data_IF_096217604003
#
_entry.id   IF_096217604003
#
_cell.length_a   1.000
_cell.length_b   1.000
_cell.length_c   1.000
_cell.angle_alpha   90.00
_cell.angle_beta   90.00
_cell.angle_gamma   90.00
#
_symmetry.space_group_name_H-M   'P 1'
#
loop_
_entity.id
_entity.type
_entity.pdbx_description
1 polymer ?
#
# COMPACT_ATOMS: atom_id res chain seq x y z
N UNK A 1 -9.11 -17.54 14.61
CA UNK A 1 -8.78 -17.37 13.57
C UNK A 1 -8.64 -18.86 13.38
N UNK A 2 -8.58 -19.39 11.79
CA UNK A 2 -8.43 -20.58 11.58
C UNK A 2 -7.06 -20.84 11.66
N UNK A 3 -7.19 -22.29 11.41
CA UNK A 3 -5.54 -22.64 12.39
C UNK A 3 -4.30 -22.80 11.14
N UNK A 4 -3.36 -22.21 11.65
CA UNK A 4 -2.13 -22.16 10.67
C UNK A 4 -1.66 -23.36 9.64
N UNK A 5 -1.43 -23.32 8.56
CA UNK A 5 -1.11 -24.51 7.85
C UNK A 5 0.11 -25.08 8.28
N UNK A 6 0.35 -26.39 8.32
CA UNK A 6 1.48 -27.11 8.93
C UNK A 6 2.77 -26.55 8.82
N UNK A 7 2.61 -26.16 7.04
CA UNK A 7 4.04 -25.95 6.31
C UNK A 7 4.15 -24.20 5.99
N UNK A 8 3.40 -23.54 6.93
CA UNK A 8 3.36 -21.91 6.54
C UNK A 8 4.88 -21.66 7.38
N UNK A 9 5.01 -20.98 6.37
CA UNK A 9 6.40 -19.79 7.06
C UNK A 9 6.07 -18.67 6.40
N UNK A 10 6.70 -17.19 7.14
CA UNK A 10 6.56 -15.91 6.71
C UNK A 10 7.55 -15.43 7.02
N UNK A 11 8.18 -13.91 6.55
CA UNK A 11 8.74 -13.03 6.47
C UNK A 11 8.79 -11.57 6.88
N UNK A 12 9.24 -11.46 8.05
CA UNK A 12 9.27 -9.53 7.78
C UNK A 12 10.90 -9.36 7.31
N UNK A 13 10.29 -7.97 6.23
CA UNK A 13 11.25 -7.82 5.83
C UNK A 13 11.55 -6.12 5.96
N UNK A 14 12.81 -6.16 7.18
CA UNK A 14 13.47 -5.03 7.84
C UNK A 14 14.78 -4.64 7.63
N UNK A 15 15.14 -3.45 7.66
CA UNK A 15 16.73 -2.96 7.76
C UNK A 15 16.68 -2.06 8.73
N UNK A 16 17.41 -1.82 10.01
CA UNK A 16 17.24 -0.18 10.85
C UNK A 16 17.58 1.00 9.36
N UNK A 17 19.07 0.60 8.67
CA UNK A 17 19.21 1.53 7.71
C UNK A 17 17.89 2.55 7.20
N UNK A 18 17.00 1.66 6.73
CA UNK A 18 15.38 2.19 6.06
C UNK A 18 14.84 3.24 7.17
N UNK A 19 14.94 2.87 8.50
CA UNK A 19 14.85 4.32 9.54
C UNK A 19 15.50 5.77 9.71
N UNK A 20 16.47 5.18 9.25
CA UNK A 20 17.75 6.10 9.33
C UNK A 20 17.57 7.49 8.51
N UNK A 21 16.51 7.59 7.74
CA UNK A 21 16.22 8.29 6.33
C UNK A 21 14.72 8.90 6.71
N UNK A 22 15.00 10.17 6.28
CA UNK A 22 13.67 11.45 6.40
C UNK A 22 13.55 12.26 4.99
N UNK A 23 12.53 12.52 4.68
CA UNK A 23 12.07 13.32 3.51
C UNK A 23 12.58 15.02 3.50
N UNK A 24 11.83 15.32 4.90
CA UNK A 24 11.88 16.53 5.90
C UNK A 24 11.25 16.68 7.08
N UNK A 25 11.61 17.22 8.01
CA UNK A 25 11.29 17.21 9.70
C UNK A 25 9.36 17.49 9.16
N UNK A 26 9.18 18.35 8.69
CA UNK A 26 7.72 18.97 8.09
C UNK A 26 6.62 17.76 6.99
N UNK A 27 7.56 17.15 6.54
CA UNK A 27 6.86 16.22 5.83
C UNK A 27 5.95 15.28 6.16
N UNK A 28 5.21 14.66 5.42
CA UNK A 28 3.74 13.58 6.37
C UNK A 28 4.21 12.58 6.58
N UNK A 29 5.07 12.28 5.15
CA UNK A 29 5.61 10.62 4.86
C UNK A 29 7.00 10.41 6.29
N UNK A 30 6.54 9.24 7.12
CA UNK A 30 7.89 9.21 7.72
C UNK A 30 8.22 7.63 7.94
N UNK A 31 9.22 7.41 7.48
CA UNK A 31 10.13 6.10 7.19
C UNK A 31 10.01 5.57 8.40
N UNK A 32 9.91 6.03 9.56
CA UNK A 32 10.41 5.01 11.20
C UNK A 32 9.45 4.18 11.45
N UNK A 33 8.19 4.70 10.19
CA UNK A 33 6.54 3.84 10.60
C UNK A 33 7.13 2.17 10.66
N UNK A 34 7.59 1.91 10.02
CA UNK A 34 8.33 0.12 10.00
C UNK A 34 8.99 -0.17 10.80
N UNK A 35 9.86 0.78 11.51
CA UNK A 35 10.24 0.22 13.04
C UNK A 35 9.52 0.28 14.23
N UNK A 36 9.30 0.91 14.38
CA UNK A 36 7.74 1.52 15.54
C UNK A 36 6.59 -0.06 14.93
N UNK A 37 6.66 -0.53 13.58
CA UNK A 37 5.51 -1.64 13.78
C UNK A 37 6.44 -2.71 14.02
N UNK A 38 7.17 -2.74 13.70
CA UNK A 38 8.51 -4.39 13.88
C UNK A 38 9.00 -4.14 16.06
N UNK A 39 8.71 -2.98 15.94
CA UNK A 39 9.01 -2.59 17.41
C UNK A 39 7.67 -3.06 18.50
N UNK A 40 6.88 -2.81 17.87
CA UNK A 40 5.27 -3.25 18.23
C UNK A 40 5.16 -4.83 18.24
N UNK A 41 5.62 -5.28 17.11
CA UNK A 41 5.15 -7.20 16.93
C UNK A 41 5.85 -7.35 17.71
N UNK A 42 7.25 -7.44 18.39
CA UNK A 42 8.20 -7.52 19.11
C UNK A 42 7.29 -7.62 20.81
N UNK A 43 6.88 -6.15 20.91
CA UNK A 43 6.16 -6.41 22.47
C UNK A 43 4.30 -7.08 22.14
N UNK A 44 4.23 -7.33 21.53
CA UNK A 44 2.60 -8.20 21.16
C UNK A 44 3.19 -9.85 21.63
N UNK A 45 4.40 -9.89 21.08
CA UNK A 45 4.80 -11.29 21.28
C UNK A 45 4.31 -11.97 19.52
N UNK A 46 4.59 -10.82 18.84
CA UNK A 46 3.87 -11.46 16.94
C UNK A 46 5.67 -11.86 16.40
N UNK A 47 6.24 -11.98 16.81
CA UNK A 47 7.97 -12.41 16.23
C UNK A 47 8.41 -13.28 16.26
N UNK A 48 8.76 -13.96 17.58
CA UNK A 48 9.26 -14.97 17.82
C UNK A 48 8.56 -16.52 17.75
N UNK A 49 8.59 -16.93 16.78
CA UNK A 49 8.18 -17.74 16.32
C UNK A 49 9.02 -18.82 15.40
N UNK A 50 8.72 -20.06 15.40
CA UNK A 50 9.32 -21.37 14.89
C UNK A 50 9.26 -20.93 12.79
N UNK A 51 8.02 -20.16 12.42
CA UNK A 51 7.59 -20.13 10.88
C UNK A 51 8.05 -18.84 10.94
N UNK A 52 8.12 -17.39 11.52
CA UNK A 52 8.05 -16.32 11.39
C UNK A 52 10.45 -16.08 11.42
N UNK A 53 10.50 -15.24 10.19
CA UNK A 53 11.87 -14.59 10.11
C UNK A 53 11.71 -13.49 9.79
N UNK A 54 12.84 -12.80 9.77
CA UNK A 54 13.32 -11.10 10.36
C UNK A 54 14.24 -11.33 9.13
N UNK A 55 13.82 -10.77 7.98
CA UNK A 55 15.13 -10.64 6.66
C UNK A 55 15.36 -9.42 6.75
N UNK A 56 17.02 -8.95 6.34
CA UNK A 56 17.66 -7.78 5.77
C UNK A 56 17.37 -7.61 4.46
N UNK A 57 16.82 -6.64 3.36
CA UNK A 57 17.05 -6.15 2.61
C UNK A 57 18.14 -5.86 2.16
N UNK A 58 18.69 -6.46 0.88
CA UNK A 58 20.13 -5.39 0.24
C UNK A 58 19.57 -4.11 -1.14
N UNK A 59 20.30 -3.12 -1.39
CA UNK A 59 19.34 -2.25 -2.33
C UNK A 59 19.59 -3.26 -3.63
N UNK A 60 18.32 -2.98 -4.38
CA UNK A 60 18.11 -3.14 -5.19
C UNK A 60 18.94 -2.69 -6.82
N UNK A 61 20.18 -3.80 -7.29
CA UNK A 61 20.72 -2.78 -8.01
C UNK A 61 20.21 -2.15 -9.83
N UNK A 62 20.69 -0.93 -10.36
CA UNK A 62 20.33 -0.07 -11.22
C UNK A 62 19.51 -0.45 -12.02
N UNK A 63 20.05 -1.53 -12.59
CA UNK A 63 19.90 -2.44 -13.94
C UNK A 63 18.68 -3.48 -13.52
N UNK A 64 18.13 -4.04 -12.69
CA UNK A 64 16.38 -4.21 -12.04
C UNK A 64 15.92 -3.05 -12.12
N UNK A 65 16.04 -2.05 -11.10
CA UNK A 65 15.28 -1.01 -11.72
C UNK A 65 15.04 -0.22 -12.74
N UNK A 66 16.26 -0.34 -13.61
CA UNK A 66 15.69 0.46 -14.93
C UNK A 66 14.91 -0.72 -15.87
N UNK A 67 14.98 -2.23 -15.28
CA UNK A 67 13.68 -3.03 -16.34
C UNK A 67 12.59 -2.22 -16.29
N UNK A 68 12.39 -1.40 -15.28
CA UNK A 68 10.71 -0.77 -15.42
C UNK A 68 11.21 0.30 -15.18
N UNK A 69 11.86 1.34 -14.45
CA UNK A 69 11.97 2.58 -14.69
C UNK A 69 13.30 3.33 -15.71
N UNK A 70 12.73 4.31 -16.22
CA UNK A 70 13.67 5.09 -17.77
C UNK A 70 15.26 5.35 -17.31
N UNK A 71 15.93 4.97 -17.83
CA UNK A 71 17.26 4.83 -17.04
C UNK A 71 17.59 6.55 -17.44
N UNK A 72 17.09 7.50 -18.09
CA UNK A 72 17.50 8.85 -17.91
C UNK A 72 16.64 9.47 -16.55
N UNK A 73 15.67 9.12 -15.90
CA UNK A 73 15.25 9.53 -14.67
C UNK A 73 16.20 8.60 -13.54
N UNK A 74 16.32 7.76 -13.59
CA UNK A 74 16.99 7.00 -12.57
C UNK A 74 18.50 7.33 -12.21
N UNK A 75 19.25 8.05 -13.67
CA UNK A 75 20.70 8.56 -13.55
C UNK A 75 20.42 10.22 -12.99
N UNK A 76 19.18 10.67 -13.00
CA UNK A 76 19.03 11.82 -12.42
C UNK A 76 18.71 11.89 -11.14
N UNK A 77 18.17 10.48 -10.26
CA UNK A 77 17.69 10.49 -9.09
C UNK A 77 19.53 9.64 -8.39
N UNK A 78 19.93 9.39 -8.92
CA UNK A 78 21.50 9.01 -8.71
C UNK A 78 22.24 11.16 -8.47
N UNK A 79 21.89 11.16 -9.54
CA UNK A 79 23.14 12.64 -9.23
C UNK A 79 22.51 13.78 -8.11
N UNK A 80 20.78 13.64 -8.11
CA UNK A 80 20.23 14.23 -6.76
C UNK A 80 20.69 14.02 -5.19
N UNK A 81 21.11 13.03 -5.40
CA UNK A 81 21.27 12.30 -4.12
C UNK A 81 23.13 12.09 -3.77
N UNK A 82 23.55 12.59 -4.90
CA UNK A 82 24.77 12.64 -4.57
C UNK A 82 25.19 14.19 -3.84
N UNK A 83 26.23 14.60 -2.91
CA UNK A 83 26.18 15.13 -1.59
C UNK A 83 26.22 16.18 -2.18
N UNK A 84 26.73 17.02 -3.47
CA UNK A 84 26.77 18.24 -4.05
C UNK A 84 25.73 19.05 -3.78
N UNK A 85 23.91 18.45 -3.53
CA UNK A 85 22.80 19.59 -2.99
C UNK A 85 22.91 19.48 -1.91
N UNK A 86 23.50 18.72 -1.24
CA UNK A 86 23.04 18.85 0.46
C UNK A 86 23.91 19.59 0.42
N UNK A 87 25.37 19.72 -0.29
CA UNK A 87 26.40 20.97 0.48
C UNK A 87 26.43 22.84 -0.37
N UNK A 88 25.51 22.51 -1.01
CA UNK A 88 24.91 23.87 -1.55
C UNK A 88 23.86 24.02 -1.03
N UNK A 89 23.20 23.38 -0.40
CA UNK A 89 22.46 23.63 1.28
C UNK A 89 22.98 23.97 2.25
N UNK A 90 23.56 23.52 2.32
CA UNK A 90 24.71 23.77 3.84
C UNK A 90 25.18 25.05 3.43
N UNK A 91 25.78 25.98 2.94
CA UNK A 91 26.52 26.75 2.91
C UNK A 91 25.50 28.42 2.15
N UNK A 92 24.17 28.12 2.60
CA UNK A 92 23.19 29.27 1.96
C UNK A 92 22.34 29.30 2.83
N UNK A 93 22.11 30.63 3.85
CA UNK A 93 20.97 30.79 4.78
C UNK A 93 19.70 30.35 3.82
N UNK A 94 19.20 29.22 4.27
CA UNK A 94 17.75 28.90 3.48
C UNK A 94 16.51 30.28 3.69
N UNK A 95 15.71 30.55 2.46
CA UNK A 95 14.76 31.30 3.14
C UNK A 95 13.90 30.98 1.61
N UNK A 96 12.45 30.12 1.94
CA UNK A 96 11.29 29.48 1.06
C UNK A 96 11.16 29.57 -0.78
N UNK A 97 11.86 30.92 -0.92
CA UNK A 97 11.97 31.21 -2.17
C UNK A 97 13.26 30.80 -2.69
N UNK A 98 14.41 30.58 -2.31
CA UNK A 98 15.57 30.55 -2.66
C UNK A 98 15.62 28.73 -3.07
N UNK A 99 15.10 28.20 -2.35
CA UNK A 99 15.22 26.62 -2.36
C UNK A 99 14.57 26.08 -3.48
N UNK A 100 13.48 26.76 -4.15
CA UNK A 100 13.25 26.69 -5.25
C UNK A 100 14.01 27.07 -6.94
N UNK A 101 15.05 28.04 -6.10
CA UNK A 101 15.68 28.51 -7.31
C UNK A 101 17.10 27.82 -7.45
N UNK A 102 17.60 27.13 -7.05
CA UNK A 102 18.71 26.29 -7.09
C UNK A 102 18.65 24.81 -7.62
N UNK A 103 17.71 24.32 -7.94
CA UNK A 103 17.50 22.63 -8.87
C UNK A 103 17.93 23.18 -10.53
N UNK A 104 18.28 22.59 -10.85
CA UNK A 104 18.30 22.75 -12.15
C UNK A 104 16.85 22.13 -12.82
N UNK A 105 16.55 22.69 -13.69
CA UNK A 105 15.46 22.58 -14.48
C UNK A 105 15.12 21.45 -14.94
N UNK A 106 16.58 20.86 -15.49
CA UNK A 106 16.52 19.29 -16.15
C UNK A 106 16.33 17.93 -14.79
N UNK A 107 16.10 18.64 -14.09
CA UNK A 107 16.31 17.91 -12.59
C UNK A 107 14.32 18.12 -12.40
N UNK A 108 13.99 18.90 -12.15
CA UNK A 108 12.67 19.18 -12.13
C UNK A 108 11.40 18.81 -12.91
N UNK A 109 12.18 18.27 -14.35
CA UNK A 109 11.43 17.70 -14.99
C UNK A 109 11.02 16.35 -14.62
N UNK A 110 11.59 15.87 -13.53
CA UNK A 110 11.14 14.34 -13.07
C UNK A 110 10.05 14.29 -11.61
N UNK A 111 10.25 15.47 -11.51
CA UNK A 111 9.28 16.06 -10.29
C UNK A 111 10.26 16.14 -9.19
N UNK A 112 11.32 15.74 -9.15
CA UNK A 112 12.40 15.62 -7.95
C UNK A 112 12.92 17.74 -7.31
N UNK A 113 12.57 16.99 -5.85
CA UNK A 113 13.05 18.51 -5.62
C UNK A 113 11.75 19.32 -4.91
N UNK A 114 10.63 18.67 -5.72
CA UNK A 114 9.07 19.01 -5.18
C UNK A 114 8.83 19.50 -3.45
N UNK A 115 8.07 19.97 -2.99
CA UNK A 115 7.10 19.31 -1.72
C UNK A 115 6.85 18.41 -1.57
N UNK A 116 6.44 17.73 -2.23
CA UNK A 116 6.06 16.00 -2.80
C UNK A 116 7.26 15.52 -2.98
N UNK A 117 7.75 15.38 -3.14
CA UNK A 117 9.12 14.60 -3.47
C UNK A 117 10.50 15.41 -3.37
N UNK A 118 10.86 16.06 -2.14
CA UNK A 118 11.98 16.81 -1.55
C UNK A 118 13.26 15.71 -1.88
N UNK A 119 14.28 16.35 -2.04
CA UNK A 119 15.53 15.53 -2.53
C UNK A 119 16.13 15.78 -1.11
N UNK A 120 16.54 14.85 -0.58
CA UNK A 120 17.33 14.15 0.62
C UNK A 120 18.79 13.72 0.80
N UNK A 121 19.47 13.49 1.35
CA UNK A 121 21.02 12.96 1.32
C UNK A 121 20.61 11.27 1.61
N UNK A 122 21.04 10.60 0.69
CA UNK A 122 20.20 9.29 0.53
C UNK A 122 19.34 8.76 -0.04
N UNK A 123 18.28 9.34 -0.69
CA UNK A 123 17.31 9.30 -1.74
C UNK A 123 17.44 8.02 -2.75
N UNK A 124 18.72 8.24 -3.01
CA UNK A 124 18.64 6.93 -3.65
C UNK A 124 19.31 5.96 -3.37
N UNK A 125 19.68 6.12 -2.33
CA UNK A 125 20.13 4.56 -1.39
C UNK A 125 18.95 4.01 -0.61
N UNK A 126 17.73 5.02 0.01
CA UNK A 126 17.00 4.58 0.76
C UNK A 126 15.37 4.33 -0.77
N UNK A 127 15.52 4.67 -1.65
CA UNK A 127 14.75 3.78 -2.80
C UNK A 127 15.41 2.41 -3.33
N UNK A 128 15.99 2.53 -3.45
CA UNK A 128 16.65 1.00 -3.88
C UNK A 128 16.73 0.20 -2.80
N UNK A 129 17.03 0.68 -1.55
CA UNK A 129 16.77 -0.31 -0.34
C UNK A 129 15.60 -0.64 -0.15
N UNK A 130 14.51 -0.16 -0.26
CA UNK A 130 12.94 -0.35 0.01
C UNK A 130 12.31 -0.82 -1.47
N UNK A 131 13.02 -1.06 -2.66
CA UNK A 131 12.50 -1.38 -3.37
C UNK A 131 13.33 -2.83 -3.46
N UNK A 132 14.34 -3.35 -2.88
CA UNK A 132 15.27 -4.33 -2.54
C UNK A 132 14.25 -5.53 -1.81
N UNK A 133 13.68 -4.73 -0.55
CA UNK A 133 12.67 -5.15 0.52
C UNK A 133 11.93 -5.81 -0.28
N UNK A 134 10.60 -5.29 -1.14
CA UNK A 134 9.67 -6.21 -1.90
C UNK A 134 10.57 -6.75 -3.07
N UNK A 135 11.02 -6.39 -3.95
CA UNK A 135 11.73 -7.29 -4.60
C UNK A 135 11.94 -9.14 -4.00
N UNK A 136 12.34 -8.88 -2.76
CA UNK A 136 12.72 -10.43 -1.33
C UNK A 136 11.99 -10.52 -1.33
N UNK A 137 10.78 -10.01 -1.17
CA UNK A 137 9.59 -10.71 -0.86
C UNK A 137 8.69 -10.99 -1.61
N UNK A 138 9.20 -10.44 -3.15
CA UNK A 138 8.55 -11.04 -4.15
C UNK A 138 8.90 -12.65 -4.61
N UNK A 139 10.37 -12.42 -4.24
CA UNK A 139 11.07 -14.19 -5.03
C UNK A 139 10.46 -15.01 -3.87
N UNK A 140 10.69 -14.75 -2.83
CA UNK A 140 10.85 -15.35 -1.59
C UNK A 140 9.32 -16.06 -2.17
N UNK A 141 8.26 -15.52 -2.07
CA UNK A 141 7.12 -15.46 -2.11
C UNK A 141 6.61 -16.58 -3.51
N UNK A 142 7.12 -16.16 -4.61
CA UNK A 142 7.26 -16.50 -5.76
C UNK A 142 7.54 -17.73 -6.36
N UNK A 143 9.00 -17.91 -5.22
CA UNK A 143 9.69 -19.36 -5.26
C UNK A 143 8.95 -20.13 -4.23
N UNK A 144 7.70 -19.85 -3.67
CA UNK A 144 6.95 -20.64 -2.60
C UNK A 144 8.02 -20.81 -1.59
N UNK A 145 9.12 -20.28 -0.80
CA UNK A 145 9.94 -20.47 0.60
C UNK A 145 9.24 -19.68 1.49
N UNK A 146 8.16 -18.84 1.35
CA UNK A 146 7.39 -18.31 2.32
C UNK A 146 5.88 -18.29 1.54
N UNK A 147 5.20 -18.48 2.59
CA UNK A 147 3.59 -18.30 1.94
C UNK A 147 2.76 -17.20 2.41
N UNK A 148 3.84 -16.14 3.41
CA UNK A 148 3.38 -14.83 3.56
C UNK A 148 4.62 -13.72 3.58
N UNK A 149 4.68 -12.72 2.93
CA UNK A 149 6.10 -11.85 3.30
C UNK A 149 5.36 -10.71 3.37
N UNK A 150 6.27 -9.85 4.37
CA UNK A 150 5.75 -8.06 4.64
C UNK A 150 6.73 -7.22 4.74
N UNK A 151 6.80 -6.31 3.88
CA UNK A 151 7.70 -5.02 4.01
C UNK A 151 6.73 -3.67 4.17
N UNK A 152 7.00 -3.47 5.62
CA UNK A 152 6.38 -2.06 5.47
C UNK A 152 6.60 -1.28 4.63
N UNK A 153 8.17 -1.01 4.62
CA UNK A 153 8.28 0.48 3.53
C UNK A 153 7.95 0.59 2.53
N UNK A 154 7.99 -0.86 1.54
CA UNK A 154 7.11 -1.09 0.74
C UNK A 154 5.69 -0.36 -0.67
N UNK A 155 5.46 -0.26 -1.43
CA UNK A 155 3.83 0.60 -1.57
C UNK A 155 4.07 1.80 -2.47
N UNK A 156 5.40 1.82 -2.74
CA UNK A 156 5.64 3.24 -3.35
C UNK A 156 5.00 3.45 -4.54
N UNK A 157 3.66 3.13 -4.96
CA UNK A 157 2.55 2.90 -5.95
C UNK A 157 2.15 4.23 -6.99
N UNK A 158 2.85 5.22 -6.55
CA UNK A 158 2.72 6.31 -7.40
C UNK A 158 3.49 7.15 -8.64
N UNK A 159 5.21 6.41 -8.00
CA UNK A 159 6.17 6.93 -9.00
C UNK A 159 5.92 6.22 -10.42
N UNK A 160 6.18 6.98 -11.53
CA UNK A 160 5.80 6.63 -13.10
C UNK A 160 7.54 6.46 -13.11
N UNK A 161 7.34 5.78 -14.66
CA UNK A 161 7.75 5.33 -15.53
C UNK A 161 9.30 6.51 -15.39
N UNK A 162 9.00 7.56 -15.55
CA UNK A 162 10.05 8.20 -16.17
C UNK A 162 9.90 9.75 -14.84
N UNK A 163 9.24 9.94 -13.89
CA UNK A 163 9.04 10.49 -12.71
C UNK A 163 8.71 10.13 -11.51
N UNK A 164 9.28 11.10 -10.07
CA UNK A 164 8.92 11.00 -8.69
C UNK A 164 7.12 11.38 -9.02
N UNK A 165 6.39 10.71 -8.25
CA UNK A 165 5.09 11.32 -8.01
C UNK A 165 4.79 10.98 -6.49
N UNK A 166 4.06 11.35 -5.94
CA UNK A 166 3.28 11.31 -4.93
C UNK A 166 3.74 10.78 -3.76
N UNK A 167 5.21 11.31 -2.99
CA UNK A 167 6.24 10.65 -2.26
C UNK A 167 6.96 9.94 -2.60
N UNK A 168 6.75 9.11 -3.86
CA UNK A 168 7.50 7.97 -4.58
C UNK A 168 8.59 8.32 -5.67
N UNK A 169 10.08 7.56 -5.38
CA UNK A 169 10.89 8.16 -6.41
C UNK A 169 11.16 6.73 -7.23
N UNK A 170 10.93 5.35 -6.27
CA UNK A 170 10.82 4.69 -7.71
C UNK A 170 9.31 3.42 -7.19
N UNK A 171 9.19 2.66 -7.85
CA UNK A 171 7.75 2.84 -8.24
C UNK A 171 8.37 0.55 -7.34
N UNK A 172 8.61 0.53 -6.07
CA UNK A 172 8.70 -0.68 -6.21
C UNK A 172 7.68 -2.23 -6.28
N UNK A 173 6.50 -1.96 -6.78
CA UNK A 173 5.54 -2.77 -6.79
C UNK A 173 5.68 -2.97 -8.32
N UNK A 174 6.13 -2.06 -9.21
CA UNK A 174 6.11 -1.90 -10.79
C UNK A 174 7.10 -2.73 -10.92
N UNK A 175 8.83 -2.15 -10.18
CA UNK A 175 9.70 -3.45 -10.42
C UNK A 175 9.24 -4.93 -10.05
N UNK A 176 8.95 -5.17 -8.92
CA UNK A 176 8.80 -6.51 -8.22
C UNK A 176 7.86 -7.17 -9.80
N UNK A 177 6.91 -6.76 -10.05
CA UNK A 177 5.32 -6.83 -11.32
C UNK A 177 6.54 -7.66 -12.15
N UNK A 178 7.25 -6.60 -12.88
CA UNK A 178 8.18 -6.58 -14.40
C UNK A 178 9.21 -7.67 -14.21
N UNK A 179 9.91 -8.18 -13.01
CA UNK A 179 10.25 -9.34 -12.59
C UNK A 179 9.66 -10.15 -13.17
N UNK A 180 8.58 -10.65 -12.00
CA UNK A 180 7.78 -11.43 -12.15
C UNK A 180 6.78 -11.90 -13.45
N UNK A 181 6.55 -11.07 -13.57
CA UNK A 181 6.00 -11.54 -15.77
C UNK A 181 7.54 -11.46 -16.29
N UNK A 182 8.42 -11.66 -15.74
CA UNK A 182 9.74 -12.12 -16.84
C UNK A 182 9.65 -13.71 -17.05
N UNK A 183 9.54 -14.30 -15.06
CA UNK A 183 9.45 -15.51 -14.98
C UNK A 183 8.31 -16.31 -15.22
N UNK A 184 7.36 -15.43 -16.26
CA UNK A 184 6.35 -15.92 -16.55
C UNK A 184 5.00 -16.16 -15.36
N UNK A 185 5.12 -15.93 -14.52
CA UNK A 185 4.26 -15.34 -13.61
C UNK A 185 2.58 -14.80 -14.17
N UNK A 186 1.57 -15.10 -13.63
CA UNK A 186 0.39 -13.88 -13.55
C UNK A 186 0.59 -13.38 -11.88
N UNK A 187 0.75 -12.29 -12.19
CA UNK A 187 0.02 -11.28 -10.77
C UNK A 187 -1.28 -10.53 -10.26
N UNK A 188 -1.59 -10.25 -9.45
CA UNK A 188 -2.30 -9.51 -8.94
C UNK A 188 -2.06 -8.62 -7.91
N UNK A 189 -2.19 -7.23 -8.27
CA UNK A 189 -2.19 -6.67 -7.10
C UNK A 189 -3.30 -5.61 -6.73
N UNK A 190 -3.58 -5.66 -5.20
CA UNK A 190 -4.60 -5.40 -4.35
C UNK A 190 -4.55 -4.40 -3.86
N UNK A 191 -4.74 -3.34 -4.04
CA UNK A 191 -4.61 -1.85 -3.72
C UNK A 191 -5.60 -1.72 -2.07
N UNK A 192 -5.31 -1.47 -0.86
CA UNK A 192 -6.31 -0.87 0.25
C UNK A 192 -5.82 0.52 0.54
N UNK A 193 -4.78 1.29 0.03
CA UNK A 193 -4.40 2.59 0.05
C UNK A 193 -5.82 3.52 -0.16
N UNK A 194 -5.39 4.79 0.80
CA UNK A 194 -6.70 5.95 0.41
C UNK A 194 -6.35 6.76 -1.04
N UNK A 195 -4.80 7.06 -1.20
CA UNK A 195 -5.02 6.71 -2.86
C UNK A 195 -5.19 5.80 -3.89
N UNK A 196 -5.04 6.30 -4.97
CA UNK A 196 -5.19 5.86 -6.59
C UNK A 196 -3.76 5.08 -7.06
N UNK A 197 -3.68 4.26 -7.05
CA UNK A 197 -2.44 3.84 -7.34
C UNK A 197 -1.67 4.21 -9.12
N UNK A 198 -1.87 5.24 -9.20
CA UNK A 198 -1.74 5.56 -10.63
C UNK A 198 -0.48 4.99 -11.47
N UNK A 199 0.32 5.38 -10.82
CA UNK A 199 1.74 4.53 -11.06
C UNK A 199 1.94 2.88 -11.51
N UNK A 200 1.26 1.98 -11.25
CA UNK A 200 1.04 0.67 -11.12
C UNK A 200 -0.12 0.56 -11.95
N UNK A 201 -1.20 1.04 -11.91
CA UNK A 201 -1.91 1.02 -13.22
C UNK A 201 -1.13 1.62 -14.64
N UNK A 202 -1.12 2.66 -14.97
CA UNK A 202 -0.40 3.04 -16.06
C UNK A 202 0.76 2.35 -16.49
N UNK A 203 1.56 1.65 -14.92
CA UNK A 203 2.43 0.41 -15.84
C UNK A 203 2.04 -0.61 -16.95
N UNK A 204 0.75 -1.02 -15.98
CA UNK A 204 0.08 -2.83 -16.55
C UNK A 204 -1.23 -2.34 -17.44
N UNK A 205 -1.37 -1.33 -17.86
CA UNK A 205 -2.52 -0.82 -18.39
C UNK A 205 -3.33 -1.67 -19.30
N UNK A 206 -2.32 -2.23 -20.60
CA UNK A 206 -2.39 -2.96 -21.14
C UNK A 206 -2.08 -4.68 -21.25
N UNK A 207 -1.72 -5.13 -19.86
CA UNK A 207 -1.24 -6.53 -20.22
C UNK A 207 -2.58 -6.99 -19.16
N UNK A 208 -2.79 -8.08 -19.93
CA UNK A 208 -4.17 -9.11 -19.30
C UNK A 208 -3.12 -10.29 -18.09
N UNK A 209 -1.53 -10.21 -17.95
CA UNK A 209 -0.97 -10.99 -16.96
C UNK A 209 -0.70 -9.92 -15.70
N UNK A 210 -1.22 -8.76 -15.67
CA UNK A 210 -1.50 -8.18 -14.48
C UNK A 210 -3.00 -7.90 -14.01
N UNK A 211 -3.37 -8.48 -12.84
CA UNK A 211 -4.56 -7.90 -12.29
C UNK A 211 -4.68 -6.64 -11.44
N UNK A 212 -5.13 -5.35 -11.31
CA UNK A 212 -4.61 -4.53 -11.04
C UNK A 212 -6.13 -4.05 -10.22
N UNK A 213 -5.81 -4.05 -8.75
CA UNK A 213 -7.18 -3.68 -8.29
C UNK A 213 -7.38 -2.43 -7.33
N UNK A 214 -7.66 -1.62 -7.18
CA UNK A 214 -7.76 -0.27 -6.18
C UNK A 214 -8.79 -0.14 -5.93
N UNK A 215 -9.25 0.05 -4.27
CA UNK A 215 -10.18 0.37 -2.84
C UNK A 215 -9.21 1.88 -2.81
N UNK A 216 -9.65 2.94 -3.49
CA UNK A 216 -9.55 4.18 -2.90
C UNK A 216 -10.34 5.36 -2.53
N UNK A 217 -9.96 6.64 -1.75
CA UNK A 217 -11.07 7.85 -2.33
C UNK A 217 -11.48 7.81 -3.78
N UNK A 218 -12.36 8.28 -3.67
CA UNK A 218 -12.68 8.90 -5.12
C UNK A 218 -11.85 10.29 -5.82
N UNK A 219 -11.13 10.12 -6.77
CA UNK A 219 -10.02 10.94 -7.47
C UNK A 219 -11.01 11.84 -8.20
N UNK A 220 -12.33 12.47 -7.92
CA UNK A 220 -12.74 13.66 -7.87
C UNK A 220 -12.90 14.46 -6.44
N UNK A 221 -12.36 13.81 -5.57
CA UNK A 221 -11.82 14.31 -4.10
C UNK A 221 -10.53 14.22 -3.31
N UNK A 222 -9.81 13.37 -3.95
CA UNK A 222 -8.30 13.42 -3.50
C UNK A 222 -7.27 12.93 -4.97
N UNK A 223 -6.01 13.17 -4.53
CA UNK A 223 -5.04 12.93 -5.29
C UNK A 223 -4.75 11.77 -5.47
N UNK A 224 -4.31 10.74 -6.64
CA UNK A 224 -3.89 11.94 -7.98
C UNK A 224 -4.96 12.01 -9.23
N UNK A 225 -6.25 12.77 -8.85
CA UNK A 225 -7.09 13.02 -9.46
C UNK A 225 -7.52 11.76 -10.69
N UNK A 226 -7.23 10.99 -10.62
CA UNK A 226 -7.42 9.71 -11.16
C UNK A 226 -8.13 8.65 -10.38
N UNK A 227 -8.51 6.93 -11.62
CA UNK A 227 -8.92 5.92 -10.96
C UNK A 227 -10.40 6.02 -10.81
N UNK A 228 -10.74 6.44 -11.74
CA UNK A 228 -12.05 6.29 -12.20
C UNK A 228 -13.03 5.10 -12.74
N UNK A 229 -13.91 4.10 -12.17
CA UNK A 229 -14.75 3.33 -12.76
C UNK A 229 -14.38 2.92 -14.03
N UNK A 230 -14.72 3.52 -14.87
CA UNK A 230 -14.04 3.23 -16.24
C UNK A 230 -12.81 3.37 -17.05
N UNK A 231 -11.95 4.14 -15.55
CA UNK A 231 -10.58 3.14 -16.04
C UNK A 231 -9.97 1.83 -15.72
N UNK A 232 -10.62 0.84 -17.16
CA UNK A 232 -10.75 -0.22 -17.15
C UNK A 232 -9.46 -1.13 -17.76
N UNK A 233 -8.53 -0.48 -18.16
CA UNK A 233 -7.52 -1.28 -18.62
C UNK A 233 -7.66 -0.61 -20.43
N UNK A 234 -6.73 -1.21 -21.19
CA UNK A 234 -6.96 -0.96 -22.65
C UNK A 234 -5.99 -2.47 -23.51
N UNK A 235 -6.64 -2.33 -24.71
CA UNK A 235 -5.93 -3.85 -25.43
C UNK A 235 -6.30 -4.65 -24.94
N UNK A 236 -5.58 -5.42 -24.73
CA UNK A 236 -5.25 -7.07 -23.76
C UNK A 236 -5.58 -6.37 -22.57
N UNK A 237 -5.11 -5.74 -22.21
CA UNK A 237 -5.62 -5.49 -20.28
C UNK A 237 -6.30 -5.23 -20.13
N UNK A 238 -7.62 -4.72 -21.39
CA UNK A 238 -9.01 -4.35 -20.64
C UNK A 238 -9.72 -5.42 -20.14
N UNK A 239 -10.22 -4.69 -18.83
CA UNK A 239 -10.87 -5.55 -17.71
C UNK A 239 -10.30 -6.01 -16.74
N UNK A 240 -8.71 -5.61 -16.60
CA UNK A 240 -7.66 -6.35 -15.68
C UNK A 240 -7.26 -5.17 -14.68
N UNK A 241 -7.42 -4.33 -15.11
CA UNK A 241 -7.52 -2.87 -14.29
C UNK A 241 -9.54 -2.62 -13.81
N UNK A 242 -8.60 -2.46 -12.36
CA UNK A 242 -10.44 -2.21 -11.90
C UNK A 242 -10.32 -1.17 -10.31
N UNK A 243 -10.87 -0.05 -10.74
CA UNK A 243 -11.11 0.97 -9.83
C UNK A 243 -12.14 1.07 -9.47
N UNK A 244 -12.40 1.15 -7.53
CA UNK A 244 -13.56 1.39 -7.08
C UNK A 244 -13.35 2.26 -6.29
N UNK A 245 -13.41 3.73 -7.03
CA UNK A 245 -13.91 4.81 -6.35
C UNK A 245 -14.50 5.03 -5.00
N UNK A 246 -14.25 5.37 -4.15
CA UNK A 246 -15.11 5.37 -2.54
C UNK A 246 -15.59 6.92 -2.12
N UNK A 247 -16.61 7.06 -1.92
CA UNK A 247 -16.74 8.84 -1.42
C UNK A 247 -16.70 8.93 0.21
N UNK A 248 -15.88 9.80 0.02
CA UNK A 248 -15.35 10.33 1.35
C UNK A 248 -16.59 9.83 2.78
N UNK A 249 -15.85 10.09 3.80
CA UNK A 249 -17.04 9.27 5.29
C UNK A 249 -17.12 7.76 4.61
N UNK A 250 -16.38 6.95 3.85
CA UNK A 250 -17.01 5.35 3.81
C UNK A 250 -16.14 5.03 5.40
N UNK A 251 -17.04 4.32 5.77
CA UNK A 251 -16.85 3.66 6.85
C UNK A 251 -16.47 2.08 7.06
N UNK A 252 -16.34 1.51 7.68
CA UNK A 252 -15.79 0.17 7.94
C UNK A 252 -16.80 -1.28 7.42
N UNK A 253 -18.14 -0.62 7.48
CA UNK A 253 -18.85 -1.25 6.86
C UNK A 253 -19.33 -1.40 4.95
N UNK A 254 -18.86 -0.34 5.10
CA UNK A 254 -19.12 0.28 3.27
C UNK A 254 -17.97 -0.20 2.39
N UNK A 255 -16.84 0.27 3.15
CA UNK A 255 -15.59 -0.33 2.77
C UNK A 255 -15.20 -2.04 2.23
N UNK A 256 -16.00 -2.74 3.58
CA UNK A 256 -15.54 -4.01 3.82
C UNK A 256 -16.74 -4.61 2.75
N UNK A 257 -17.77 -4.09 2.08
CA UNK A 257 -18.89 -4.74 1.65
C UNK A 257 -18.10 -4.59 0.23
N UNK A 258 -17.46 -3.05 0.12
CA UNK A 258 -17.26 -2.67 -1.48
C UNK A 258 -15.47 -3.57 -1.66
N UNK A 259 -15.03 -3.87 -0.90
CA UNK A 259 -14.30 -5.58 -1.17
C UNK A 259 -14.50 -6.86 -0.94
N UNK A 260 -15.22 -6.97 -0.46
CA UNK A 260 -16.20 -8.78 -0.42
C UNK A 260 -16.89 -8.54 -2.00
N UNK A 261 -17.32 -7.65 -2.77
CA UNK A 261 -18.07 -7.96 -4.28
C UNK A 261 -17.20 -7.44 -5.31
N UNK A 262 -15.73 -7.11 -4.72
CA UNK A 262 -15.02 -7.37 -6.18
C UNK A 262 -13.89 -7.72 -6.03
N UNK A 263 -13.04 -7.74 -4.63
CA UNK A 263 -11.50 -8.47 -4.86
C UNK A 263 -11.68 -9.77 -4.86
N UNK A 264 -12.36 -10.58 -3.95
CA UNK A 264 -12.66 -12.41 -4.48
C UNK A 264 -13.00 -12.96 -5.30
N UNK A 265 -14.09 -12.32 -5.79
CA UNK A 265 -14.58 -12.98 -7.29
C UNK A 265 -14.06 -12.89 -8.51
N UNK A 266 -13.19 -11.93 -8.86
CA UNK A 266 -11.71 -11.33 -9.62
C UNK A 266 -10.78 -12.33 -9.36
N UNK A 267 -10.23 -12.17 -7.43
CA UNK A 267 -8.90 -13.08 -7.97
C UNK A 267 -9.40 -14.14 -8.21
N UNK A 268 -10.56 -14.91 -7.79
CA UNK A 268 -10.79 -16.17 -7.82
C UNK A 268 -10.92 -16.47 -9.68
N UNK A 269 -11.42 -15.76 -10.40
CA UNK A 269 -11.24 -16.02 -11.66
C UNK A 269 -10.09 -15.82 -12.52
N UNK A 270 -9.57 -14.54 -11.97
CA UNK A 270 -7.98 -14.33 -12.18
C UNK A 270 -7.25 -15.77 -12.20
N UNK A 271 -7.25 -15.93 -10.89
CA UNK A 271 -6.23 -16.96 -10.36
C UNK A 271 -4.54 -16.77 -10.38
N UNK A 272 -4.47 -15.90 -10.00
CA UNK A 272 -2.73 -15.39 -9.85
C UNK A 272 -1.96 -16.42 -9.13
N UNK A 273 -0.50 -16.52 -9.68
CA UNK A 273 0.58 -17.03 -9.13
C UNK A 273 0.67 -17.39 -7.89
N UNK A 274 0.72 -15.31 -7.55
CA UNK A 274 0.63 -14.51 -6.69
C UNK A 274 -0.41 -13.01 -6.25
N UNK A 275 -0.05 -12.80 -5.09
CA UNK A 275 -0.99 -11.67 -5.07
C UNK A 275 0.10 -10.94 -4.06
N UNK A 276 0.53 -9.39 -4.67
CA UNK A 276 1.26 -8.57 -3.74
C UNK A 276 -0.50 -7.17 -3.71
N UNK A 277 -0.11 -6.79 -1.97
CA UNK A 277 -1.37 -6.50 -1.30
C UNK A 277 -0.32 -5.32 -0.79
N UNK A 278 -1.24 -3.90 -1.15
CA UNK A 278 -0.72 -2.78 -0.85
C UNK A 278 -1.76 -2.37 0.72
N UNK A 279 -1.28 -2.34 1.77
CA UNK A 279 -1.66 -1.84 2.78
C UNK A 279 -1.50 -0.87 3.70
N UNK A 280 -2.26 0.16 2.32
CA UNK A 280 -2.12 1.72 2.97
C UNK A 280 -3.38 2.00 4.78
N UNK A 281 -2.42 2.78 5.50
CA UNK A 281 -3.43 2.83 6.63
C UNK A 281 -3.66 4.05 6.32
N UNK A 282 -3.96 4.91 5.42
CA UNK A 282 -4.47 6.16 5.45
C UNK A 282 -5.89 6.51 4.97
N UNK A 283 -6.73 5.00 4.88
CA UNK A 283 -8.04 4.70 5.22
C UNK A 283 -8.28 4.88 6.34
N UNK A 284 -7.84 5.47 7.38
CA UNK A 284 -8.23 5.51 8.72
C UNK A 284 -8.83 6.85 9.15
N UNK A 285 -9.69 6.71 9.74
CA UNK A 285 -10.13 8.29 9.98
C UNK A 285 -9.51 9.69 10.80
N UNK A 286 -8.81 9.11 11.39
CA UNK A 286 -7.80 9.61 11.76
C UNK A 286 -6.35 10.58 10.69
N UNK A 287 -6.79 9.66 9.10
CA UNK A 287 -5.34 10.25 8.88
C UNK A 287 -5.30 11.76 8.15
N UNK A 288 -4.24 12.27 8.41
CA UNK A 288 -4.55 14.01 8.16
C UNK A 288 -4.76 14.00 6.69
N UNK A 289 -4.44 12.96 5.52
CA UNK A 289 -4.31 13.63 4.07
C UNK A 289 -5.69 13.16 3.39
N UNK A 290 -6.36 12.52 4.41
CA UNK A 290 -7.54 11.70 3.48
C UNK A 290 -8.69 11.76 4.43
N UNK A 291 -9.99 11.23 3.59
CA UNK A 291 -11.42 11.52 4.17
C UNK A 291 -12.29 10.13 4.38
N UNK A 292 -11.62 9.18 4.38
CA UNK A 292 -12.45 8.47 4.34
C UNK A 292 -12.36 7.88 6.21
N UNK A 293 -13.45 6.93 6.68
CA UNK A 293 -13.82 6.99 7.92
C UNK A 293 -13.51 5.65 8.75
N UNK A 294 -12.92 4.80 7.66
CA UNK A 294 -12.59 3.36 8.43
C UNK A 294 -11.60 3.80 10.02
N UNK A 295 -11.64 2.36 10.69
CA UNK A 295 -10.71 2.10 11.75
C UNK A 295 -10.10 0.88 11.53
N UNK A 296 -8.81 0.79 12.13
CA UNK A 296 -8.38 -0.45 11.97
C UNK A 296 -8.83 -2.10 12.31
N UNK A 297 -10.32 -1.46 12.64
CA UNK A 297 -11.28 -3.44 12.84
C UNK A 297 -11.55 -3.69 11.62
N UNK A 298 -12.11 -2.35 10.67
CA UNK A 298 -12.41 -2.88 9.07
C UNK A 298 -11.02 -3.17 8.17
N UNK A 299 -10.33 -2.25 8.71
CA UNK A 299 -9.23 -2.71 7.92
C UNK A 299 -8.56 -4.13 8.33
N UNK A 300 -8.64 -4.63 9.01
CA UNK A 300 -8.37 -5.77 9.84
C UNK A 300 -9.01 -7.21 9.06
N UNK A 301 -10.59 -6.62 8.87
CA UNK A 301 -11.08 -7.61 8.16
C UNK A 301 -11.00 -8.20 7.02
N UNK A 302 -10.44 -6.65 6.44
CA UNK A 302 -9.88 -6.86 4.65
C UNK A 302 -8.85 -7.57 4.41
N UNK A 303 -8.09 -7.41 5.81
CA UNK A 303 -6.69 -8.51 5.61
C UNK A 303 -6.55 -9.54 5.61
N UNK A 304 -7.64 -9.88 7.11
CA UNK A 304 -7.98 -11.37 7.08
C UNK A 304 -8.86 -12.00 5.78
N UNK A 305 -9.71 -11.34 4.97
CA UNK A 305 -10.23 -11.92 3.78
C UNK A 305 -8.88 -12.44 2.80
N UNK A 306 -8.11 -11.19 2.87
CA UNK A 306 -6.80 -11.42 1.76
C UNK A 306 -6.59 -12.81 1.97
N UNK A 307 -5.70 -13.03 3.33
CA UNK A 307 -4.97 -14.05 4.31
C UNK A 307 -5.74 -15.63 4.01
N UNK A 308 -6.83 -15.21 3.91
CA UNK A 308 -8.23 -17.03 3.93
C UNK A 308 -8.10 -17.32 2.77
N UNK A 309 -7.83 -16.06 1.88
CA UNK A 309 -7.73 -16.53 0.20
C UNK A 309 -7.09 -17.31 -0.52
N UNK A 310 -5.65 -16.03 -0.51
CA UNK A 310 -4.37 -16.14 -1.18
C UNK A 310 -3.68 -16.71 -0.15
N UNK A 311 -2.63 -17.97 -1.21
CA UNK A 311 -2.01 -18.96 -0.09
C UNK A 311 -0.57 -18.58 -0.58
N UNK A 312 0.04 -17.18 -1.55
CA UNK A 312 1.08 -16.54 -1.49
C UNK A 312 0.58 -15.12 -1.71
N UNK A 313 1.34 -14.73 -0.74
CA UNK A 313 0.77 -13.12 -0.56
C UNK A 313 2.06 -12.46 0.33
N UNK A 314 2.82 -10.99 -0.78
CA UNK A 314 3.35 -10.13 -0.72
C UNK A 314 2.70 -9.00 0.27
N UNK A 315 2.50 -8.77 1.29
CA UNK A 315 2.07 -7.80 1.87
C UNK A 315 3.03 -5.92 2.14
N UNK A 316 2.49 -5.08 1.32
CA UNK A 316 3.52 -3.62 1.51
C UNK A 316 2.77 -2.75 2.48
N UNK A 317 3.28 -1.90 2.57
CA UNK A 317 3.10 -0.71 3.75
C UNK A 317 2.46 -0.14 2.95
N UNK A 318 2.63 1.27 2.27
CA UNK A 318 1.85 2.18 1.52
C UNK A 318 1.84 3.53 2.45
N UNK A 319 0.97 4.06 2.35
CA UNK A 319 0.16 5.70 2.53
C UNK A 319 -0.02 4.89 4.46
N UNK A 320 -0.13 6.59 4.91
CA UNK A 320 -0.53 6.08 6.32
C UNK A 320 0.37 7.40 7.78
N UNK A 321 -0.52 8.20 7.56
CA UNK A 321 0.19 9.59 7.91
C UNK A 321 0.17 9.84 9.38
N UNK A 322 -0.80 9.44 10.02
CA UNK A 322 -0.77 9.31 11.29
C UNK A 322 0.05 8.07 11.67
N UNK A 323 1.15 8.60 12.38
CA UNK A 323 2.17 7.55 12.20
C UNK A 323 1.45 6.26 13.42
N UNK A 324 0.99 6.81 14.61
CA UNK A 324 0.80 5.77 15.79
C UNK A 324 -0.68 4.99 14.95
N UNK A 325 -1.42 5.29 14.21
CA UNK A 325 -2.80 4.44 13.55
C UNK A 325 -2.27 3.23 12.76
N UNK A 326 -1.33 3.81 11.63
CA UNK A 326 -0.27 3.18 11.11
C UNK A 326 0.15 2.24 11.56
N UNK A 327 1.07 2.17 12.54
CA UNK A 327 1.56 1.57 12.93
C UNK A 327 0.87 0.19 13.46
N UNK A 328 -0.30 0.49 14.25
CA UNK A 328 -1.18 -0.37 15.11
C UNK A 328 -1.77 -1.14 14.09
N UNK A 329 -2.23 -0.40 13.04
CA UNK A 329 -2.91 -1.58 11.65
C UNK A 329 -2.19 -2.04 11.07
N UNK A 330 -0.82 -1.95 10.94
CA UNK A 330 0.40 -2.89 10.29
C UNK A 330 1.01 -4.03 11.30
N UNK A 331 0.99 -3.53 12.64
CA UNK A 331 1.13 -4.63 13.59
C UNK A 331 -0.35 -5.76 13.76
N UNK A 332 -1.64 -5.17 13.59
CA UNK A 332 -2.54 -6.21 13.59
C UNK A 332 -2.59 -6.95 12.19
N UNK A 333 -2.21 -6.18 11.02
CA UNK A 333 -1.97 -6.86 9.29
C UNK A 333 -1.05 -8.36 9.66
N UNK A 334 0.15 -8.08 10.17
CA UNK A 334 1.09 -8.85 10.37
C UNK A 334 0.92 -9.79 11.54
N UNK A 335 0.09 -9.50 12.39
CA UNK A 335 -0.61 -10.88 13.58
C UNK A 335 -1.68 -11.75 12.59
N UNK A 336 -2.54 -10.93 11.76
CA UNK A 336 -3.59 -11.63 11.06
C UNK A 336 -2.72 -12.63 10.11
N UNK A 337 -1.83 -11.97 9.21
CA UNK A 337 -1.03 -12.61 8.22
C UNK A 337 -0.31 -13.67 8.66
N UNK A 338 -0.03 -13.61 10.02
CA UNK A 338 0.57 -15.23 10.70
C UNK A 338 -0.07 -16.03 11.59
N UNK A 339 -1.68 -15.88 11.60
CA UNK A 339 -2.49 -16.49 11.83
C UNK A 339 -2.67 -16.27 13.63
N UNK A 340 -1.82 -15.00 14.07
CA UNK A 340 -2.02 -14.46 15.45
C UNK A 340 -3.18 -14.12 16.49
N UNK A 341 -2.93 -14.29 17.47
CA UNK A 341 -3.98 -13.11 17.70
C UNK A 341 -3.24 -12.13 19.08
N UNK A 342 -3.20 -11.23 18.84
CA UNK A 342 -2.28 -10.22 20.22
C UNK A 342 -2.80 -10.38 21.29
N UNK A 343 -1.75 -10.73 22.25
CA UNK A 343 -2.33 -11.02 23.68
C UNK A 343 -2.55 -9.69 24.13
N UNK A 344 -3.58 -9.61 25.06
CA UNK A 344 -4.16 -8.07 25.73
C UNK A 344 -3.34 -8.25 26.92
N UNK A 345 -2.62 -9.46 27.55
CA UNK A 345 -2.45 -9.12 29.02
C UNK A 345 -1.42 -8.08 29.59
N UNK A 346 -0.25 -7.43 28.47
CA UNK A 346 0.33 -6.97 28.81
C UNK A 346 -0.34 -5.43 28.66
N UNK A 347 -0.98 -4.90 27.03
CA UNK A 347 -1.53 -4.21 26.19
C UNK A 347 -1.24 -3.09 26.77
N UNK A 348 -2.11 -2.87 28.11
CA UNK A 348 -2.23 -1.09 28.61
C UNK A 348 -1.19 -0.42 29.43
N UNK A 349 0.11 -1.42 30.06
CA UNK A 349 1.32 -0.93 30.47
C UNK A 349 1.91 -0.43 29.41
N UNK A 350 1.90 -1.29 28.18
CA UNK A 350 2.87 -1.33 26.96
C UNK A 350 2.83 -0.07 26.08
N UNK A 351 1.19 -0.01 26.10
CA UNK A 351 1.00 1.13 24.86
C UNK A 351 0.97 2.70 25.52
N UNK A 352 1.17 2.86 26.93
CA UNK A 352 0.78 3.62 27.40
C UNK A 352 2.41 4.37 27.74
N UNK A 353 3.87 3.31 27.80
CA UNK A 353 4.93 3.66 28.20
C UNK A 353 6.01 3.99 26.47
N UNK A 354 5.14 3.52 25.40
CA UNK A 354 5.59 3.60 23.94
C UNK A 354 5.36 5.01 23.41
N UNK A 355 4.13 5.34 23.03
CA UNK A 355 3.18 6.04 22.20
C UNK A 355 2.64 6.83 23.29
N UNK A 356 2.84 7.23 24.60
CA UNK A 356 2.36 7.85 25.66
C UNK A 356 1.41 8.27 25.91
N UNK A 357 0.41 8.96 27.16
CA UNK A 357 -0.60 9.13 27.68
C UNK A 357 -1.75 9.15 26.68
N UNK A 358 -1.94 9.69 25.31
CA UNK A 358 -2.93 9.70 24.44
C UNK A 358 -3.25 8.28 23.38
N UNK A 359 -2.59 7.21 24.11
CA UNK A 359 -3.00 5.67 23.39
C UNK A 359 -3.68 5.38 24.36
N UNK A 360 -4.83 5.06 23.99
CA UNK A 360 -5.95 3.74 24.58
C UNK A 360 -5.43 2.96 24.70
N UNK A 361 -5.45 2.92 26.43
CA UNK A 361 -4.63 1.60 26.98
C UNK A 361 -5.56 0.58 26.45
N UNK A 362 -4.74 -0.54 26.28
CA UNK A 362 -5.65 -2.15 26.02
C UNK A 362 -5.81 -3.03 24.59
N UNK A 363 -6.47 -2.26 23.92
CA UNK A 363 -6.65 -3.08 22.92
C UNK A 363 -6.02 -2.47 21.38
N UNK A 364 -5.42 -3.79 20.56
CA UNK A 364 -4.96 -3.33 19.63
C UNK A 364 -5.91 -2.88 18.87
N UNK A 365 -7.10 -2.99 18.68
CA UNK A 365 -8.34 -2.57 17.37
C UNK A 365 -8.71 -1.60 18.16
N UNK A 366 -9.28 -0.22 17.03
CA UNK A 366 -10.16 1.05 17.72
C UNK A 366 -11.52 0.18 17.42
N UNK A 367 -11.94 1.37 18.39
CA UNK A 367 -13.77 1.23 18.05
C UNK A 367 -14.08 1.62 16.60
N UNK A 368 -15.41 0.78 16.31
CA UNK A 368 -15.48 0.70 15.14
C UNK A 368 -16.46 2.44 15.12
N UNK A 369 -16.02 3.24 14.22
CA UNK A 369 -17.28 4.37 13.43
C UNK A 369 -18.21 4.19 12.53
N UNK A 370 -19.58 3.97 12.49
CA UNK A 370 -20.21 4.08 11.64
C UNK A 370 -21.34 5.04 11.22
N UNK A 371 -21.29 5.32 9.70
CA UNK A 371 -22.05 6.78 8.91
C UNK A 371 -23.44 6.53 9.21
N UNK A 372 -23.84 7.12 9.49
CA UNK A 372 -25.67 7.21 9.99
C UNK A 372 -26.60 8.66 9.09
N UNK A 373 -28.06 7.92 8.89
CA UNK A 373 -28.62 8.71 8.21
C UNK A 373 -27.64 9.26 7.02
N UNK A 374 -28.72 9.99 6.30
CA UNK A 374 -28.21 10.54 5.25
C UNK A 374 -26.67 10.60 4.64
N UNK A 375 -26.23 10.51 5.21
CA UNK A 375 -24.55 10.38 5.11
C UNK A 375 -24.31 8.81 4.95
N UNK A 376 -24.79 7.66 5.89
CA UNK A 376 -24.58 6.73 4.90
C UNK A 376 -25.77 6.20 4.28
N UNK A 377 -27.12 6.93 3.62
CA UNK A 377 -27.27 6.62 2.10
C UNK A 377 -26.94 7.00 1.05
N UNK A 378 -25.96 8.34 1.28
CA UNK A 378 -25.07 9.28 0.57
C UNK A 378 -24.13 7.85 -0.53
N UNK A 379 -23.62 7.31 1.08
CA UNK A 379 -22.15 6.18 0.63
C UNK A 379 -22.56 4.89 -0.16
N UNK A 380 -24.02 4.71 0.52
CA UNK A 380 -24.26 3.51 -0.29
C UNK A 380 -24.88 3.76 -1.61
N UNK A 381 -25.53 4.51 -2.21
CA UNK A 381 -26.20 4.41 -3.58
C UNK A 381 -24.58 5.06 -4.34
N UNK A 382 -23.59 5.88 -3.70
CA UNK A 382 -22.59 5.90 -4.73
C UNK A 382 -21.36 4.65 -4.78
N UNK A 383 -21.32 4.26 -3.93
CA UNK A 383 -20.67 2.77 -3.97
C UNK A 383 -21.63 1.75 -4.56
N UNK A 384 -23.14 1.64 -4.54
CA UNK A 384 -23.66 0.83 -5.06
C UNK A 384 -23.42 0.66 -7.33
N UNK A 385 -23.48 2.29 -7.16
CA UNK A 385 -23.59 2.92 -8.44
C UNK A 385 -21.97 2.04 -9.01
N UNK A 386 -21.10 2.54 -8.55
CA UNK A 386 -19.62 2.29 -8.68
C UNK A 386 -19.75 0.21 -8.80
N UNK A 387 -20.16 -0.39 -7.88
CA UNK A 387 -20.28 -1.85 -7.90
C UNK A 387 -20.93 -2.34 -8.94
N UNK A 388 -22.52 -1.70 -9.43
CA UNK A 388 -23.05 -2.15 -10.67
C UNK A 388 -21.93 -1.77 -11.56
N UNK A 389 -21.68 -0.67 -12.08
CA UNK A 389 -20.89 -0.43 -13.08
C UNK A 389 -19.65 -1.47 -13.78
N UNK A 390 -18.68 -1.74 -12.11
CA UNK A 390 -17.93 -2.91 -12.75
C UNK A 390 -18.57 -4.00 -13.01
N UNK A 391 -19.56 -4.73 -12.00
CA UNK A 391 -20.50 -5.88 -12.26
C UNK A 391 -20.93 -6.09 -13.74
N UNK A 392 -21.13 -5.00 -14.45
CA UNK A 392 -21.87 -4.95 -15.80
C UNK A 392 -20.49 -5.13 -16.63
N UNK A 393 -19.59 -4.14 -16.42
CA UNK A 393 -18.82 -4.15 -17.73
C UNK A 393 -16.78 -4.72 -17.39
N UNK A 394 -17.09 -5.11 -16.21
CA UNK A 394 -15.75 -6.06 -16.13
C UNK A 394 -15.86 -7.77 -15.50
N UNK A 395 -16.89 -7.63 -14.63
CA UNK A 395 -17.00 -9.21 -14.38
C UNK A 395 -18.05 -10.01 -15.63
N UNK A 396 -18.31 -9.68 -16.84
CA UNK A 396 -18.59 -10.67 -17.93
C UNK A 396 -16.78 -10.89 -18.86
N UNK A 397 -15.79 -10.30 -18.48
CA UNK A 397 -14.55 -10.48 -18.96
C UNK A 397 -14.17 -11.42 -18.67
N UNK A 398 -14.18 -11.63 -17.68
CA UNK A 398 -13.55 -12.36 -16.83
C UNK A 398 -14.42 -13.78 -16.20
N UNK A 399 -15.82 -13.46 -17.28
CA UNK A 399 -16.71 -14.63 -16.78
C UNK A 399 -17.26 -15.23 -15.33
N UNK A 400 -17.56 -13.85 -15.00
CA UNK A 400 -17.83 -14.28 -13.08
C UNK A 400 -19.69 -13.83 -13.97
N UNK A 401 -20.61 -14.26 -13.25
CA UNK A 401 -21.66 -14.58 -13.10
C UNK A 401 -22.47 -13.96 -12.73
N UNK A 402 -23.02 -12.85 -12.76
CA UNK A 402 -24.03 -11.78 -12.83
C UNK A 402 -25.16 -12.42 -11.84
N UNK A 403 -24.55 -12.26 -9.99
CA UNK A 403 -25.98 -13.10 -9.42
C UNK A 403 -26.82 -11.22 -9.67
N UNK A 404 -28.09 -11.56 -9.34
CA UNK A 404 -28.87 -10.35 -9.62
C UNK A 404 -29.06 -10.30 -7.84
N UNK A 405 -28.94 -9.47 -7.53
CA UNK A 405 -28.95 -9.04 -5.97
C UNK A 405 -30.37 -9.88 -5.97
N UNK A 406 -30.55 -10.41 -4.49
CA UNK A 406 -31.61 -11.08 -3.89
C UNK A 406 -32.61 -9.84 -3.36
N UNK A 407 -33.80 -9.66 -3.95
CA UNK A 407 -34.44 -8.37 -4.04
C UNK A 407 -34.82 -8.28 -2.56
N UNK A 408 -34.45 -6.89 -2.37
CA UNK A 408 -34.94 -6.41 -1.25
C UNK A 408 -36.53 -6.77 -0.67
N UNK A 409 -36.69 -8.18 -0.30
CA UNK A 409 -38.27 -8.55 -0.11
C UNK A 409 -38.69 -7.53 1.19
N UNK A 410 -39.12 -6.84 1.26
CA UNK A 410 -39.62 -5.91 2.27
C UNK A 410 -40.25 -6.47 3.64
N UNK A 411 -39.59 -6.00 4.82
CA UNK A 411 -40.37 -6.56 5.84
C UNK A 411 -41.16 -5.31 6.25
N UNK A 412 -42.20 -5.99 6.06
CA UNK A 412 -43.36 -4.66 6.26
C UNK A 412 -43.18 -4.69 7.89
#
# INVERSE_FOLDING_TARGET
MPDRPENFASVFIYSDELANFEYSPTHPFKPIRAKLTLDLCRRYDLIDRPWIRIVKPEPLPFEVMAEFHDVTYLRALQTVDSAGLAELRSNVPSTPERDLLTIDPQILKYELGTDDNPVFAGVYDYSALAAGATFLGAEMVASGEVQAAFNPVGGFHHAARDHAEGFCYVNDVAVAITHLLKEGLRVAFVDIDAHHCNGVQDAFYGDDRVLVISLHESGGQLYPWSGFENEIGEGKGRGYTVNVPLPEKTDDEAFVRAFEEVVPPLLKAFAPDLVIAELGADTHISDPLTHLNMTNFGYGQVVKKLAEQIPRLLALGGGGYDVYKTVRSWTLAWAILNHLEPRDEYVGIIGGMMFGPEVEAGDLHDKTVYATGVVKERINREIDRVLDYIKQTVFPIHKIPLTLPLSRQGRG
#
